data_IF_758841539234
#
_entry.id   IF_758841539234
#
_cell.length_a   1.000
_cell.length_b   1.000
_cell.length_c   1.000
_cell.angle_alpha   90.00
_cell.angle_beta   90.00
_cell.angle_gamma   90.00
#
_symmetry.space_group_name_H-M   'P 1'
#
loop_
_entity.id
_entity.type
_entity.pdbx_description
1 polymer ?
#
# COMPACT_ATOMS: atom_id res chain seq x y z
N UNK A 1 -14.55 -16.73 -21.97
CA UNK A 1 -13.92 -15.82 -21.13
C UNK A 1 -14.28 -15.43 -19.98
N UNK A 2 -13.07 -15.84 -18.63
CA UNK A 2 -13.77 -15.56 -17.11
C UNK A 2 -13.90 -14.12 -17.07
N UNK A 3 -15.28 -13.69 -16.67
CA UNK A 3 -15.49 -12.83 -15.83
C UNK A 3 -15.03 -12.27 -14.56
N UNK A 4 -13.98 -11.98 -14.48
CA UNK A 4 -13.46 -11.57 -13.10
C UNK A 4 -14.34 -9.85 -12.44
N UNK A 5 -15.66 -10.35 -12.31
CA UNK A 5 -16.53 -9.69 -11.20
C UNK A 5 -16.21 -10.42 -9.82
N UNK A 6 -14.95 -9.19 -9.17
CA UNK A 6 -14.75 -9.45 -8.03
C UNK A 6 -16.36 -8.74 -6.98
N UNK A 7 -16.63 -9.77 -6.61
CA UNK A 7 -17.78 -9.49 -5.59
C UNK A 7 -17.88 -8.49 -4.60
N UNK A 8 -18.85 -7.77 -4.91
CA UNK A 8 -19.26 -6.61 -3.87
C UNK A 8 -18.99 -6.31 -2.52
N UNK A 9 -18.45 -7.52 -2.02
CA UNK A 9 -18.53 -7.82 -0.76
C UNK A 9 -16.96 -7.71 -0.42
N UNK A 10 -16.17 -8.42 -1.27
CA UNK A 10 -14.74 -7.90 -1.23
C UNK A 10 -13.87 -6.81 -1.22
N UNK A 11 -14.61 -6.17 -2.07
CA UNK A 11 -14.51 -4.59 -2.43
C UNK A 11 -14.85 -3.96 -1.36
N UNK A 12 -16.13 -3.87 -0.46
CA UNK A 12 -16.01 -3.85 0.48
C UNK A 12 -15.11 -3.96 1.84
N UNK A 13 -15.14 -4.98 1.75
CA UNK A 13 -13.99 -5.74 2.68
C UNK A 13 -12.61 -4.69 2.40
N UNK A 14 -12.25 -4.72 1.16
CA UNK A 14 -11.20 -4.07 0.91
C UNK A 14 -10.94 -2.79 1.28
N UNK A 15 -12.23 -1.81 0.96
CA UNK A 15 -12.18 -0.70 1.69
C UNK A 15 -11.95 -0.34 2.83
N UNK A 16 -13.09 -1.19 3.75
CA UNK A 16 -13.00 -0.94 5.07
C UNK A 16 -11.53 -1.42 5.72
N UNK A 17 -11.08 -2.41 5.22
CA UNK A 17 -9.43 -2.60 5.98
C UNK A 17 -8.15 -1.32 5.48
N UNK A 18 -8.43 -0.80 3.91
CA UNK A 18 -7.89 0.40 3.39
C UNK A 18 -8.12 1.73 5.02
N UNK A 19 -9.40 2.04 5.05
CA UNK A 19 -9.45 2.68 6.05
C UNK A 19 -9.29 2.59 7.29
N UNK A 20 -9.26 1.72 7.70
CA UNK A 20 -8.90 1.14 9.31
C UNK A 20 -7.46 1.62 9.87
N UNK A 21 -6.85 1.29 8.57
CA UNK A 21 -5.71 1.00 8.45
C UNK A 21 -4.98 2.93 8.09
N UNK A 22 -5.03 3.55 7.36
CA UNK A 22 -4.93 4.64 7.41
C UNK A 22 -5.60 5.30 8.45
N UNK A 23 -7.06 5.62 9.32
CA UNK A 23 -6.74 5.64 10.32
C UNK A 23 -5.68 5.51 11.59
N UNK A 24 -6.02 4.34 11.45
CA UNK A 24 -4.85 3.79 12.53
C UNK A 24 -3.41 4.46 12.44
N UNK A 25 -2.88 5.02 11.28
CA UNK A 25 -1.59 5.28 11.09
C UNK A 25 -1.77 7.04 10.97
N UNK A 26 -2.51 7.22 10.09
CA UNK A 26 -2.84 8.94 9.80
C UNK A 26 -3.42 9.41 11.12
N UNK A 27 -3.83 9.46 12.20
CA UNK A 27 -4.67 9.58 13.02
C UNK A 27 -3.84 9.83 14.13
N UNK A 28 -2.82 8.87 14.96
CA UNK A 28 -1.97 9.15 15.75
C UNK A 28 -1.18 9.84 15.18
N UNK A 29 -0.21 9.64 14.24
CA UNK A 29 1.13 10.49 13.79
C UNK A 29 0.50 12.23 13.79
N UNK A 30 -0.68 12.21 12.58
CA UNK A 30 -1.13 13.44 12.49
C UNK A 30 -1.34 14.64 13.79
N UNK A 31 -2.00 13.96 14.83
CA UNK A 31 -2.46 13.99 16.33
C UNK A 31 -1.06 14.59 16.84
N UNK A 32 0.41 13.55 17.16
CA UNK A 32 1.41 13.92 17.09
C UNK A 32 2.05 15.24 16.75
N UNK A 33 1.84 15.52 15.52
CA UNK A 33 2.91 16.19 14.75
C UNK A 33 2.25 17.61 14.70
N UNK A 34 0.77 17.89 14.61
CA UNK A 34 0.05 18.93 14.64
C UNK A 34 -0.59 19.34 15.64
N UNK A 35 -0.25 18.66 16.93
CA UNK A 35 -1.14 18.90 18.30
C UNK A 35 -2.41 19.14 18.01
N UNK A 36 -3.09 18.74 17.15
CA UNK A 36 -4.66 18.33 17.04
C UNK A 36 -5.29 17.04 18.01
N UNK A 37 -6.75 17.04 18.08
CA UNK A 37 -6.97 15.84 19.05
C UNK A 37 -7.05 14.20 17.69
N UNK A 38 -7.16 13.35 18.41
CA UNK A 38 -6.91 11.90 17.84
C UNK A 38 -8.21 11.60 16.97
N UNK A 39 -9.25 12.29 17.15
CA UNK A 39 -10.46 12.64 16.99
C UNK A 39 -10.81 13.39 15.65
N UNK A 40 -10.69 14.49 15.94
CA UNK A 40 -9.73 16.00 14.47
C UNK A 40 -8.91 14.87 13.14
N UNK A 41 -8.23 14.39 13.52
CA UNK A 41 -7.00 13.73 12.33
C UNK A 41 -7.86 12.34 11.83
N UNK A 42 -8.03 11.58 12.59
CA UNK A 42 -8.89 10.70 12.20
C UNK A 42 -10.67 11.05 11.29
N UNK A 43 -10.96 12.18 11.49
CA UNK A 43 -11.87 12.80 10.44
C UNK A 43 -11.41 13.02 9.52
N UNK A 44 -9.84 13.63 9.31
CA UNK A 44 -9.81 14.25 8.54
C UNK A 44 -8.88 13.12 7.21
N UNK A 45 -8.73 12.07 7.99
CA UNK A 45 -8.25 10.96 7.46
C UNK A 45 -8.85 10.15 6.66
N UNK A 46 -10.25 10.14 7.40
CA UNK A 46 -11.54 9.71 6.67
C UNK A 46 -12.47 10.55 5.91
N UNK A 47 -11.88 11.96 5.98
CA UNK A 47 -12.70 12.39 4.65
C UNK A 47 -11.62 12.40 3.63
N UNK A 48 -10.73 12.59 3.77
CA UNK A 48 -9.12 12.52 2.76
C UNK A 48 -9.41 10.76 1.82
N UNK A 49 -9.67 10.08 2.60
CA UNK A 49 -9.67 8.36 2.18
C UNK A 49 -11.18 8.52 0.75
N UNK A 50 -12.33 9.01 1.46
CA UNK A 50 -13.36 9.14 0.50
C UNK A 50 -12.71 9.94 -0.45
N UNK A 51 -12.43 11.18 -0.61
CA UNK A 51 -12.60 11.79 -1.23
C UNK A 51 -11.40 11.53 -2.79
N UNK A 52 -10.35 10.54 -1.91
CA UNK A 52 -9.05 10.29 -3.14
C UNK A 52 -9.95 8.68 -3.69
N UNK A 53 -11.07 8.14 -3.12
CA UNK A 53 -11.63 6.73 -3.61
C UNK A 53 -12.70 7.51 -5.04
N UNK A 54 -13.36 8.86 -4.24
CA UNK A 54 -14.41 9.18 -5.25
C UNK A 54 -13.49 9.63 -6.59
N UNK A 55 -12.52 10.50 -6.51
CA UNK A 55 -11.15 11.14 -7.52
C UNK A 55 -10.62 10.53 -8.49
N UNK A 56 -10.14 8.58 -7.37
CA UNK A 56 -9.45 7.91 -8.66
C UNK A 56 -10.85 7.18 -9.22
N UNK A 57 -12.14 6.84 -9.16
CA UNK A 57 -13.11 6.60 -9.66
C UNK A 57 -13.63 7.35 -10.94
N UNK A 58 -13.52 8.82 -10.45
CA UNK A 58 -13.92 9.79 -11.53
C UNK A 58 -12.68 9.82 -12.43
N UNK A 59 -11.21 10.03 -12.23
CA UNK A 59 -10.01 9.64 -12.93
C UNK A 59 -10.06 9.05 -13.67
N UNK A 60 -10.29 7.51 -13.69
CA UNK A 60 -9.98 6.55 -14.13
C UNK A 60 -11.32 6.37 -15.32
N UNK A 61 -12.31 7.14 -15.02
CA UNK A 61 -13.98 6.96 -15.60
C UNK A 61 -13.48 8.21 -17.41
N UNK A 62 -12.82 9.46 -16.51
CA UNK A 62 -11.78 10.42 -17.38
C UNK A 62 -11.00 9.55 -18.36
N UNK A 63 -10.41 8.91 -17.69
CA UNK A 63 -8.66 8.44 -18.58
C UNK A 63 -9.54 7.36 -19.48
N UNK A 64 -10.31 6.17 -19.06
CA UNK A 64 -10.90 5.24 -20.28
C UNK A 64 -11.91 5.83 -20.94
N UNK A 65 -12.23 6.74 -20.80
CA UNK A 65 -12.99 7.93 -21.87
C UNK A 65 -12.12 8.68 -22.82
N UNK A 66 -11.12 9.00 -22.30
CA UNK A 66 -10.30 9.51 -23.15
C UNK A 66 -9.32 8.65 -24.35
N UNK A 67 -9.37 7.58 -23.29
CA UNK A 67 -8.26 6.26 -24.12
C UNK A 67 -9.69 5.69 -25.27
N UNK A 68 -10.75 5.40 -25.05
CA UNK A 68 -11.81 4.99 -26.27
C UNK A 68 -11.52 6.21 -27.12
N UNK A 69 -11.31 7.78 -26.98
CA UNK A 69 -11.59 8.46 -28.71
C UNK A 69 -10.24 8.73 -29.00
N UNK A 70 -9.09 8.81 -28.14
CA UNK A 70 -7.97 8.97 -28.89
C UNK A 70 -7.12 7.06 -29.31
N UNK A 71 -7.40 6.66 -28.95
CA UNK A 71 -6.72 5.12 -29.59
C UNK A 71 -5.27 4.86 -29.28
N UNK A 72 -4.90 5.43 -27.78
CA UNK A 72 -3.60 5.30 -27.58
C UNK A 72 -3.45 4.13 -27.43
N UNK A 73 -2.57 3.63 -27.70
CA UNK A 73 -1.94 2.48 -27.18
C UNK A 73 -1.20 2.49 -25.48
N UNK A 74 -1.69 1.55 -24.42
CA UNK A 74 -0.84 1.69 -23.05
C UNK A 74 0.82 1.15 -23.27
N UNK A 75 1.34 2.12 -23.51
CA UNK A 75 2.76 2.42 -23.69
C UNK A 75 3.06 2.97 -22.21
N UNK A 76 4.93 2.61 -21.84
CA UNK A 76 5.17 3.05 -20.45
C UNK A 76 4.61 4.63 -20.59
N UNK A 77 5.08 5.22 -21.42
CA UNK A 77 4.90 6.61 -20.92
C UNK A 77 3.35 6.91 -21.05
N UNK A 78 2.63 6.49 -21.49
CA UNK A 78 0.85 6.67 -21.15
C UNK A 78 0.59 6.43 -19.68
N UNK A 79 1.43 5.45 -19.27
CA UNK A 79 1.31 5.07 -17.88
C UNK A 79 2.03 6.19 -16.60
N UNK A 80 2.84 6.89 -17.09
CA UNK A 80 3.94 7.50 -16.80
C UNK A 80 3.02 8.76 -16.00
N UNK A 81 2.35 9.28 -17.63
CA UNK A 81 1.06 10.45 -17.88
C UNK A 81 -0.04 10.29 -16.82
N UNK A 82 0.04 8.61 -17.15
CA UNK A 82 -1.57 8.83 -16.23
C UNK A 82 -0.97 9.09 -14.44
N UNK A 83 -0.14 8.24 -14.15
CA UNK A 83 0.19 8.50 -12.90
C UNK A 83 0.45 9.82 -12.30
N UNK A 84 1.15 10.49 -13.21
CA UNK A 84 1.52 12.46 -13.30
C UNK A 84 0.14 12.95 -12.96
N UNK A 85 -0.61 12.74 -14.02
CA UNK A 85 -1.97 13.37 -13.92
C UNK A 85 -3.02 12.93 -12.63
N UNK A 86 -3.00 11.62 -11.89
CA UNK A 86 -3.50 11.24 -10.87
C UNK A 86 -3.23 12.15 -9.68
N UNK A 87 -2.29 11.94 -10.13
CA UNK A 87 -1.50 12.56 -8.26
C UNK A 87 -1.72 13.85 -8.41
N UNK A 88 -0.99 14.86 -9.74
CA UNK A 88 -1.40 16.51 -9.77
C UNK A 88 -2.69 16.48 -9.22
N UNK A 89 -4.05 15.70 -9.96
CA UNK A 89 -5.15 15.57 -9.60
C UNK A 89 -5.74 15.64 -8.26
N UNK A 90 -5.01 14.55 -7.30
CA UNK A 90 -5.24 13.87 -6.44
C UNK A 90 -5.09 15.00 -5.23
N UNK A 91 -3.36 15.64 -5.62
CA UNK A 91 -3.43 17.27 -4.63
C UNK A 91 -4.19 18.30 -4.78
N UNK A 92 -4.81 18.56 -5.90
CA UNK A 92 -5.81 19.32 -6.18
C UNK A 92 -7.04 19.32 -5.45
N UNK A 93 -7.20 18.25 -5.42
CA UNK A 93 -8.28 17.85 -4.50
C UNK A 93 -8.52 17.44 -2.93
N UNK A 94 -7.04 17.04 -2.36
CA UNK A 94 -7.32 16.88 -1.25
C UNK A 94 -5.89 17.78 -0.34
N UNK A 95 -5.35 18.66 -0.90
CA UNK A 95 -4.63 19.83 -0.32
C UNK A 95 -5.46 21.26 -0.30
N UNK A 96 -6.91 21.36 -0.88
CA UNK A 96 -8.05 22.23 -0.53
C UNK A 96 -8.75 21.85 0.62
N UNK A 97 -9.11 20.76 0.83
CA UNK A 97 -10.03 20.25 2.34
C UNK A 97 -8.57 20.40 3.00
N UNK A 98 -7.53 20.13 3.10
CA UNK A 98 -6.79 19.73 4.59
C UNK A 98 -6.57 21.58 4.71
N UNK A 99 -6.10 22.14 3.84
CA UNK A 99 -6.47 23.75 4.51
C UNK A 99 -7.61 24.01 4.89
N UNK A 100 -9.09 23.61 4.38
CA UNK A 100 -10.26 24.07 5.19
C UNK A 100 -10.64 23.62 6.34
N UNK A 101 -9.96 22.33 6.73
CA UNK A 101 -10.36 21.32 7.82
C UNK A 101 -9.69 22.13 8.27
N UNK A 102 -7.85 21.83 8.67
CA UNK A 102 -6.81 22.41 9.54
C UNK A 102 -7.17 23.60 9.99
N UNK A 103 -7.37 24.51 8.79
CA UNK A 103 -7.30 26.04 9.17
C UNK A 103 -5.94 26.88 8.86
N UNK A 104 -5.24 26.37 8.58
CA UNK A 104 -4.08 26.40 7.17
C UNK A 104 -3.77 27.00 5.95
N UNK A 105 -3.23 27.29 5.65
CA UNK A 105 -2.64 27.87 4.49
C UNK A 105 -2.59 26.84 3.13
N UNK A 106 -2.74 27.20 2.22
CA UNK A 106 -2.65 26.05 0.93
C UNK A 106 -1.56 25.52 0.99
N UNK A 107 -0.25 26.70 1.37
CA UNK A 107 0.95 26.03 1.34
C UNK A 107 1.59 24.78 2.01
N UNK A 108 0.74 25.37 3.39
CA UNK A 108 1.23 24.41 4.52
C UNK A 108 0.77 23.27 4.72
N UNK A 109 -0.98 23.27 3.88
CA UNK A 109 -1.10 22.03 3.84
C UNK A 109 -0.56 21.25 2.46
N UNK A 110 0.13 21.91 1.22
CA UNK A 110 0.92 21.21 0.26
C UNK A 110 1.84 20.62 1.00
N UNK A 111 2.44 21.41 1.86
CA UNK A 111 4.03 21.14 2.21
C UNK A 111 3.40 20.00 3.30
N UNK A 112 2.44 19.53 4.20
CA UNK A 112 1.98 19.32 5.00
C UNK A 112 1.62 17.42 4.02
N UNK A 113 1.04 17.53 2.83
CA UNK A 113 0.73 16.43 2.09
C UNK A 113 2.05 15.71 1.80
N UNK A 114 3.23 16.60 1.45
CA UNK A 114 4.41 16.18 1.01
C UNK A 114 5.24 15.12 2.01
N UNK A 115 4.57 16.16 3.06
CA UNK A 115 5.86 15.63 4.36
C UNK A 115 5.17 14.77 4.64
N UNK A 116 3.62 14.08 4.64
CA UNK A 116 3.02 13.07 4.70
C UNK A 116 3.56 11.91 4.26
N UNK A 117 3.54 11.66 2.58
CA UNK A 117 3.64 11.16 1.69
C UNK A 117 5.33 10.60 2.14
N UNK A 118 6.38 11.63 2.36
CA UNK A 118 7.24 10.78 2.79
C UNK A 118 8.49 10.38 3.92
N UNK A 119 7.15 10.78 5.15
CA UNK A 119 7.20 10.05 5.71
C UNK A 119 6.88 8.54 6.10
N UNK A 120 5.93 8.26 4.92
CA UNK A 120 5.12 7.04 5.19
C UNK A 120 5.88 5.88 4.71
N UNK A 121 6.82 6.76 3.21
CA UNK A 121 7.66 5.53 2.60
C UNK A 121 8.75 5.15 3.13
N UNK A 122 9.85 5.81 3.85
CA UNK A 122 10.67 5.19 5.46
C UNK A 122 10.38 4.22 6.18
N UNK A 123 8.81 4.53 6.66
CA UNK A 123 8.37 3.91 7.71
C UNK A 123 7.90 2.51 7.39
N UNK A 124 6.79 2.79 6.37
CA UNK A 124 6.59 1.49 5.23
C UNK A 124 7.65 0.55 5.41
N UNK A 125 8.69 1.28 4.37
CA UNK A 125 9.47 0.09 4.12
C UNK A 125 10.63 -0.72 5.37
N UNK A 126 10.87 0.22 6.82
CA UNK A 126 11.42 -0.22 8.01
C UNK A 126 10.69 -1.18 8.54
N UNK A 127 9.40 -1.06 8.98
CA UNK A 127 8.21 -1.77 9.19
C UNK A 127 8.57 -2.91 8.68
N UNK A 128 7.89 -2.87 7.11
CA UNK A 128 8.27 -4.81 5.88
C UNK A 128 9.61 -5.17 6.34
N UNK A 129 10.42 -4.19 6.66
CA UNK A 129 11.78 -4.95 6.91
C UNK A 129 11.74 -5.30 8.34
N UNK A 130 11.43 -5.07 9.60
CA UNK A 130 11.52 -5.46 10.63
C UNK A 130 10.47 -6.43 10.64
N UNK A 131 8.92 -6.68 10.12
CA UNK A 131 8.60 -7.81 10.07
C UNK A 131 9.05 -8.91 9.35
N UNK A 132 10.04 -8.74 8.28
CA UNK A 132 10.11 -9.57 7.51
C UNK A 132 11.20 -10.45 8.12
N UNK A 133 12.34 -9.95 9.46
CA UNK A 133 13.45 -9.95 10.31
C UNK A 133 12.63 -10.83 10.91
N UNK A 134 11.77 -10.16 11.98
CA UNK A 134 11.06 -11.04 13.05
C UNK A 134 10.65 -12.29 12.57
N UNK A 135 9.91 -12.52 11.34
CA UNK A 135 8.94 -13.87 10.53
C UNK A 135 10.72 -14.19 10.51
N UNK A 136 11.25 -14.01 10.12
CA UNK A 136 12.13 -15.47 8.98
C UNK A 136 12.67 -15.47 10.90
N UNK A 137 13.09 -14.96 11.99
CA UNK A 137 13.65 -15.66 13.17
C UNK A 137 12.81 -16.61 13.44
N UNK A 138 11.25 -16.25 13.61
CA UNK A 138 10.62 -17.24 14.16
C UNK A 138 9.84 -18.85 12.91
N UNK A 139 9.93 -18.11 11.74
CA UNK A 139 9.84 -19.51 10.41
C UNK A 139 11.45 -20.41 11.00
N UNK A 140 12.31 -19.98 11.06
CA UNK A 140 13.56 -20.84 11.48
C UNK A 140 13.94 -21.24 12.60
N UNK A 141 12.85 -21.19 13.91
CA UNK A 141 12.91 -21.72 14.86
C UNK A 141 11.35 -22.82 14.93
N UNK A 142 10.37 -22.48 14.16
CA UNK A 142 9.55 -23.76 13.86
C UNK A 142 9.57 -24.69 12.67
N UNK A 143 10.60 -24.65 11.90
CA UNK A 143 11.59 -25.83 10.99
C UNK A 143 12.32 -26.38 11.80
N UNK A 144 13.08 -25.92 12.78
CA UNK A 144 14.15 -26.90 13.61
C UNK A 144 13.35 -27.42 14.18
N UNK A 145 12.65 -27.31 15.24
CA UNK A 145 11.49 -28.37 16.25
C UNK A 145 11.07 -29.35 15.11
N UNK A 146 10.26 -29.02 14.26
CA UNK A 146 9.86 -29.57 13.24
C UNK A 146 11.02 -31.19 12.65
N UNK A 147 12.02 -30.67 12.37
CA UNK A 147 12.76 -31.32 11.98
C UNK A 147 13.73 -32.30 13.38
N UNK A 148 14.06 -31.62 14.10
CA UNK A 148 14.13 -32.47 15.47
C UNK A 148 12.86 -33.44 16.39
N UNK A 149 11.68 -33.18 15.65
CA UNK A 149 10.45 -34.09 16.12
C UNK A 149 9.83 -35.22 14.84
N UNK A 150 10.52 -35.26 13.46
CA UNK A 150 10.64 -35.66 12.49
C UNK A 150 11.65 -37.25 12.58
N UNK A 151 12.88 -37.15 13.47
CA UNK A 151 13.59 -38.15 14.40
C UNK A 151 14.43 -38.57 12.73
N UNK A 152 14.64 -37.90 11.76
CA UNK A 152 15.65 -38.37 10.74
C UNK A 152 16.91 -37.91 10.85
N UNK A 153 17.89 -39.37 11.04
CA UNK A 153 19.07 -38.68 11.19
C UNK A 153 19.61 -38.72 9.23
N UNK A 154 20.45 -37.87 9.70
CA UNK A 154 21.41 -38.09 8.09
C UNK A 154 21.47 -39.41 7.19
N UNK A 155 20.96 -39.59 6.10
CA UNK A 155 21.74 -41.01 5.66
C UNK A 155 22.67 -40.59 5.19
N UNK A 156 23.77 -41.93 5.32
CA UNK A 156 25.09 -41.64 4.97
C UNK A 156 25.21 -42.00 3.59
N UNK A 157 26.10 -40.96 2.69
CA UNK A 157 25.93 -40.77 1.35
C UNK A 157 26.30 -42.47 1.03
N UNK A 158 25.54 -43.56 0.71
CA UNK A 158 25.86 -44.69 0.04
C UNK A 158 26.34 -44.35 -1.36
N UNK A 159 27.35 -44.69 -1.49
CA UNK A 159 28.78 -44.61 -2.54
C UNK A 159 27.87 -45.94 -3.84
N UNK A 160 26.94 -45.04 -4.29
CA UNK A 160 26.11 -45.70 -5.73
C UNK A 160 26.92 -44.74 -6.93
N UNK A 161 28.53 -44.94 -7.24
CA UNK A 161 28.95 -45.03 -8.09
C UNK A 161 29.86 -46.36 -8.40
N UNK A 162 29.51 -47.58 -8.76
CA UNK A 162 29.77 -47.95 -10.48
C UNK A 162 30.63 -48.22 -10.60
N UNK A 163 31.14 -50.03 -10.54
CA UNK A 163 32.32 -50.65 -11.07
C UNK A 163 32.29 -49.80 -13.01
N UNK A 164 33.12 -50.03 -13.97
CA UNK A 164 33.46 -50.79 -14.87
C UNK A 164 34.48 -51.43 -15.23
N UNK A 165 34.54 -52.70 -15.39
CA UNK A 165 35.51 -53.55 -16.59
C UNK A 165 36.68 -53.01 -16.86
N UNK A 166 37.58 -53.88 -16.69
CA UNK A 166 38.56 -54.60 -17.25
C UNK A 166 39.64 -54.82 -16.33
#
# INVERSE_FOLDING_TARGET
MVSLQKSLKERFFHALGFEVLAIAICAPLGAWLLGYSLAHMGLLTLMVSLMAMTWNMVFNAIFDRAQRRMGFRRTLGARAVHAVLFEIGLVIAVVPLAAWWLGIGLWEAFVLDIAIVLFFLPYTFGFNWAYDHIRAKVVARHSLKNRRAAGTPPQPLTSSAQSPTR
#
